data_IF_985595746743
#
_entry.id   IF_985595746743
#
_cell.length_a   1.000
_cell.length_b   1.000
_cell.length_c   1.000
_cell.angle_alpha   90.00
_cell.angle_beta   90.00
_cell.angle_gamma   90.00
#
_symmetry.space_group_name_H-M   'P 1'
#
loop_
_entity.id
_entity.type
_entity.pdbx_description
1 polymer ?
#
# COMPACT_ATOMS: atom_id res chain seq x y z
N UNK A 1 42.46 31.30 82.59
CA UNK A 1 43.65 32.34 82.62
C UNK A 1 44.69 31.79 83.97
N UNK A 2 45.54 31.01 83.31
CA UNK A 2 46.47 30.79 84.31
C UNK A 2 47.79 32.21 84.51
N UNK A 3 47.96 32.48 85.86
CA UNK A 3 49.29 33.52 85.34
C UNK A 3 50.86 32.53 85.51
N UNK A 4 50.96 32.88 84.58
CA UNK A 4 52.38 32.00 83.97
C UNK A 4 53.20 33.14 85.37
N UNK A 5 54.12 31.96 85.58
CA UNK A 5 55.49 32.78 86.95
C UNK A 5 56.60 32.85 85.34
N UNK A 6 57.10 33.93 85.41
CA UNK A 6 58.19 33.85 84.75
C UNK A 6 59.76 33.31 84.92
N UNK A 7 59.79 32.11 84.33
CA UNK A 7 61.00 31.66 84.36
C UNK A 7 62.28 32.36 84.24
N UNK A 8 62.85 33.52 85.56
CA UNK A 8 63.93 33.44 85.08
C UNK A 8 64.99 32.62 84.91
N UNK A 9 65.46 32.91 83.74
CA UNK A 9 66.65 31.98 82.99
C UNK A 9 67.83 32.77 83.35
N UNK A 10 68.94 32.06 84.63
CA UNK A 10 70.40 32.40 84.48
C UNK A 10 70.88 31.84 83.39
N UNK A 11 71.78 32.90 82.61
CA UNK A 11 72.47 32.50 81.38
C UNK A 11 73.07 31.41 81.39
N UNK A 12 73.18 30.56 80.92
CA UNK A 12 74.84 29.38 81.01
C UNK A 12 75.94 30.08 81.15
N UNK A 13 75.91 30.97 80.72
CA UNK A 13 77.28 31.99 80.72
C UNK A 13 77.55 32.53 81.95
N UNK A 14 76.68 33.12 82.55
CA UNK A 14 76.70 33.76 83.73
C UNK A 14 76.77 32.57 85.03
N UNK A 15 76.30 31.38 85.19
CA UNK A 15 76.91 30.19 85.76
C UNK A 15 78.17 29.82 85.38
N UNK A 16 78.33 29.60 84.26
CA UNK A 16 80.26 29.60 83.66
C UNK A 16 80.88 30.51 84.78
N UNK A 17 80.62 32.03 85.15
CA UNK A 17 81.56 33.24 85.31
C UNK A 17 81.67 32.69 87.21
N UNK A 18 80.48 32.26 87.35
CA UNK A 18 80.26 32.07 88.42
C UNK A 18 81.10 30.83 89.24
N UNK A 19 81.70 29.87 88.54
CA UNK A 19 82.28 28.62 88.72
C UNK A 19 83.88 29.12 88.50
N UNK A 20 83.70 30.00 87.61
CA UNK A 20 85.38 30.70 87.21
C UNK A 20 85.72 31.13 88.38
N UNK A 21 84.58 32.34 88.65
CA UNK A 21 85.08 32.91 90.20
C UNK A 21 85.32 32.19 90.85
N UNK A 22 84.90 31.09 91.87
CA UNK A 22 84.91 30.19 92.73
C UNK A 22 86.25 29.69 92.51
N UNK A 23 86.52 28.98 91.20
CA UNK A 23 87.81 28.36 90.78
C UNK A 23 89.40 29.58 91.49
N UNK A 24 89.30 30.81 90.92
CA UNK A 24 90.14 31.96 91.47
C UNK A 24 89.68 32.57 92.59
N UNK A 25 89.03 32.17 93.23
CA UNK A 25 89.07 32.95 94.90
C UNK A 25 89.23 31.30 95.67
N UNK A 26 89.14 30.31 95.40
CA UNK A 26 89.78 29.17 95.84
C UNK A 26 91.71 28.67 95.46
N UNK A 27 91.55 29.15 94.58
CA UNK A 27 93.09 29.60 94.25
C UNK A 27 94.12 30.77 95.18
N UNK A 28 93.18 31.69 95.07
CA UNK A 28 93.23 32.71 96.54
C UNK A 28 93.51 32.48 97.66
N UNK A 29 93.21 31.48 98.20
CA UNK A 29 92.51 31.03 99.46
C UNK A 29 91.64 32.01 100.42
N UNK A 30 90.65 32.24 99.87
CA UNK A 30 89.31 33.44 99.91
C UNK A 30 88.68 32.67 100.59
N UNK A 31 88.24 32.80 101.79
CA UNK A 31 86.80 32.01 102.50
C UNK A 31 85.69 31.89 101.76
N UNK A 32 85.39 32.82 100.72
CA UNK A 32 84.19 33.52 100.42
C UNK A 32 84.18 32.12 99.14
N UNK A 33 85.19 31.68 98.52
CA UNK A 33 85.31 30.04 97.53
C UNK A 33 84.47 29.34 98.22
N UNK A 34 84.50 28.86 99.77
CA UNK A 34 83.86 27.89 100.19
C UNK A 34 82.23 27.63 100.12
N UNK A 35 81.64 29.75 100.56
CA UNK A 35 80.54 29.92 100.62
C UNK A 35 79.90 29.93 98.71
N UNK A 36 80.63 30.01 98.36
CA UNK A 36 80.10 30.43 96.34
C UNK A 36 80.22 28.57 95.84
N UNK A 37 81.11 28.02 96.62
CA UNK A 37 81.28 26.36 95.80
C UNK A 37 79.95 25.82 96.84
N UNK A 38 80.06 26.11 97.95
CA UNK A 38 78.64 25.47 98.46
C UNK A 38 77.15 25.98 98.20
N UNK A 39 76.88 27.29 97.24
CA UNK A 39 75.99 27.45 96.87
C UNK A 39 75.86 26.92 95.33
N UNK A 40 76.78 27.04 94.92
CA UNK A 40 76.84 25.94 93.34
C UNK A 40 76.56 25.17 93.70
N UNK A 41 76.71 24.26 94.23
CA UNK A 41 76.69 22.83 94.89
C UNK A 41 75.42 22.27 95.38
N UNK A 42 74.64 23.15 95.94
CA UNK A 42 73.87 23.46 96.32
C UNK A 42 72.48 23.33 95.38
N UNK A 43 72.93 24.07 94.25
CA UNK A 43 72.04 24.25 93.38
C UNK A 43 72.19 23.43 92.27
N UNK A 44 73.77 22.88 91.46
CA UNK A 44 73.78 21.80 91.11
C UNK A 44 72.83 20.61 90.57
N UNK A 45 72.18 19.82 91.73
CA UNK A 45 70.84 18.89 91.78
C UNK A 45 70.16 19.46 91.03
N UNK A 46 69.42 20.79 91.12
CA UNK A 46 68.22 20.97 90.73
C UNK A 46 68.61 21.92 89.10
N UNK A 47 69.60 22.34 88.69
CA UNK A 47 69.95 22.23 87.26
C UNK A 47 70.15 21.26 87.18
N UNK A 48 70.38 19.99 87.08
CA UNK A 48 70.86 19.09 86.52
C UNK A 48 68.88 18.35 86.25
N UNK A 49 68.26 18.41 87.23
CA UNK A 49 66.61 17.92 87.23
C UNK A 49 66.46 18.73 86.18
N UNK A 50 66.53 20.15 85.76
CA UNK A 50 66.00 20.83 84.96
C UNK A 50 66.55 20.61 83.60
N UNK A 51 67.45 20.35 83.29
CA UNK A 51 68.11 19.96 82.51
C UNK A 51 67.46 18.81 81.93
N UNK A 52 67.48 17.82 82.83
CA UNK A 52 66.52 16.21 82.16
C UNK A 52 65.53 16.94 81.71
N UNK A 53 64.53 17.73 82.53
CA UNK A 53 63.08 17.91 82.06
C UNK A 53 63.04 18.33 80.36
N UNK A 54 63.80 19.16 80.92
CA UNK A 54 64.00 20.36 79.23
C UNK A 54 64.15 18.45 78.17
N UNK A 55 64.88 18.28 78.63
CA UNK A 55 65.59 16.80 77.48
C UNK A 55 64.13 15.99 77.32
N UNK A 56 63.56 15.48 78.48
CA UNK A 56 62.45 15.11 78.16
C UNK A 56 61.45 15.63 77.47
N UNK A 57 61.03 16.83 77.46
CA UNK A 57 60.20 17.65 77.16
C UNK A 57 60.69 17.72 75.50
N UNK A 58 61.70 18.03 75.20
CA UNK A 58 62.47 17.76 73.76
C UNK A 58 62.21 16.59 73.05
N UNK A 59 62.79 15.88 73.89
CA UNK A 59 62.30 14.32 73.24
C UNK A 59 60.57 14.12 73.05
N UNK A 60 59.92 14.42 74.15
CA UNK A 60 58.52 14.09 74.34
C UNK A 60 58.81 15.06 72.95
N UNK A 61 58.26 16.24 72.71
CA UNK A 61 57.71 17.42 71.45
C UNK A 61 58.87 16.35 69.84
N UNK A 62 59.84 16.24 69.75
CA UNK A 62 60.48 15.74 68.34
C UNK A 62 59.60 14.15 68.36
N UNK A 63 59.44 13.48 69.37
CA UNK A 63 58.66 12.26 69.08
C UNK A 63 57.06 12.60 68.52
N UNK A 64 56.26 13.49 68.86
CA UNK A 64 54.88 13.87 68.79
C UNK A 64 55.02 14.63 67.18
N UNK A 65 56.31 15.59 67.03
CA UNK A 65 56.48 15.78 65.85
C UNK A 65 56.61 15.20 64.54
N UNK A 66 57.50 14.14 64.79
CA UNK A 66 58.22 13.01 63.72
C UNK A 66 56.64 11.85 63.74
N UNK A 67 56.05 11.84 64.84
CA UNK A 67 54.82 11.33 64.02
C UNK A 67 53.29 11.82 63.83
N UNK A 68 53.38 13.03 63.71
CA UNK A 68 52.56 13.93 63.39
C UNK A 68 53.41 13.81 61.76
N UNK A 69 54.56 14.40 61.34
CA UNK A 69 54.87 14.13 59.98
C UNK A 69 54.72 13.00 59.23
N UNK A 70 54.91 12.08 60.31
CA UNK A 70 54.61 10.29 59.42
C UNK A 70 53.17 10.20 59.22
N UNK A 71 52.03 10.61 60.31
CA UNK A 71 51.18 10.48 59.58
C UNK A 71 50.56 11.34 58.41
N UNK A 72 50.87 12.69 58.39
CA UNK A 72 50.96 13.73 57.35
C UNK A 72 51.60 13.34 56.12
N UNK A 73 52.50 12.59 55.78
CA UNK A 73 53.60 12.04 54.83
C UNK A 73 52.49 10.76 54.05
N UNK A 74 51.90 9.61 55.24
CA UNK A 74 51.25 8.30 54.81
C UNK A 74 49.97 8.99 54.44
N UNK A 75 49.01 10.03 54.92
CA UNK A 75 47.88 10.60 54.38
C UNK A 75 48.49 11.32 52.89
N UNK A 76 49.32 12.20 52.34
CA UNK A 76 49.75 12.55 51.30
C UNK A 76 49.77 11.89 50.03
N UNK A 77 50.45 10.59 50.52
CA UNK A 77 50.85 9.41 49.38
C UNK A 77 49.51 8.53 49.38
N UNK A 78 48.42 8.30 50.32
CA UNK A 78 47.32 8.13 49.88
C UNK A 78 46.33 8.73 49.33
N UNK A 79 46.43 10.26 49.07
CA UNK A 79 45.62 11.13 48.46
C UNK A 79 46.35 10.76 47.06
N UNK A 80 47.67 11.15 46.62
CA UNK A 80 48.23 11.11 45.94
C UNK A 80 47.82 9.67 44.84
N UNK A 81 47.69 8.73 45.14
CA UNK A 81 47.49 7.44 44.78
C UNK A 81 45.77 7.29 44.63
N UNK A 82 45.30 8.03 45.02
CA UNK A 82 43.58 7.86 45.23
C UNK A 82 43.64 8.95 43.79
N UNK A 83 44.43 10.26 43.92
CA UNK A 83 44.38 10.90 42.63
C UNK A 83 44.82 10.23 41.15
N UNK A 84 45.43 9.36 41.38
CA UNK A 84 46.34 8.54 40.26
C UNK A 84 45.20 7.65 39.45
N UNK A 85 44.74 7.13 40.51
CA UNK A 85 43.29 6.31 40.22
C UNK A 85 42.18 6.67 39.85
N UNK A 86 41.61 7.87 40.23
CA UNK A 86 41.22 8.67 39.63
C UNK A 86 41.61 9.20 38.17
N UNK A 87 42.19 9.48 38.41
CA UNK A 87 42.93 10.22 36.93
C UNK A 87 43.20 8.65 35.72
N UNK A 88 43.17 7.80 36.16
CA UNK A 88 43.33 6.04 35.54
C UNK A 88 41.79 6.10 35.20
N UNK A 89 41.22 5.95 36.35
CA UNK A 89 39.41 5.66 35.92
C UNK A 89 39.10 7.02 34.70
N UNK A 90 39.07 8.03 34.79
CA UNK A 90 38.70 9.65 34.25
C UNK A 90 39.16 8.81 32.49
N UNK A 91 40.78 8.77 32.44
CA UNK A 91 41.28 8.72 30.65
C UNK A 91 40.26 7.13 30.52
N UNK A 92 40.22 5.60 30.92
CA UNK A 92 39.75 4.97 30.42
C UNK A 92 38.26 5.78 29.75
N UNK A 93 37.40 5.98 30.73
CA UNK A 93 35.83 6.55 30.78
C UNK A 93 35.91 7.45 29.45
N UNK A 94 36.80 8.01 29.62
CA UNK A 94 36.72 9.13 28.27
C UNK A 94 37.31 8.37 26.50
N UNK A 95 37.57 6.97 26.59
CA UNK A 95 38.22 6.31 25.91
C UNK A 95 36.96 5.76 25.55
N UNK A 96 36.60 4.95 26.23
CA UNK A 96 35.20 4.62 26.42
C UNK A 96 34.19 4.91 25.43
N UNK A 97 33.91 6.68 26.05
CA UNK A 97 33.04 7.46 25.63
C UNK A 97 32.92 7.88 24.42
N UNK A 98 34.65 7.67 24.00
CA UNK A 98 35.20 8.40 22.44
C UNK A 98 34.74 7.25 21.41
N UNK A 99 34.75 6.26 21.72
CA UNK A 99 34.76 5.12 21.20
C UNK A 99 33.31 4.41 20.96
N UNK A 100 32.25 4.86 21.98
CA UNK A 100 30.42 5.16 21.72
C UNK A 100 30.33 5.96 20.86
N UNK A 101 31.10 7.35 20.94
CA UNK A 101 30.48 8.63 20.01
C UNK A 101 30.78 7.93 18.42
N UNK A 102 31.92 7.25 18.23
CA UNK A 102 32.24 6.57 17.19
C UNK A 102 31.32 5.87 16.37
N UNK A 103 31.47 4.77 17.57
CA UNK A 103 30.14 3.69 17.04
C UNK A 103 28.49 4.05 16.79
N UNK A 104 27.82 5.50 17.91
CA UNK A 104 26.58 6.11 17.25
C UNK A 104 26.86 6.71 15.94
N UNK A 105 27.86 7.03 15.71
CA UNK A 105 28.32 7.98 14.57
C UNK A 105 27.69 7.08 13.27
N UNK A 106 28.45 6.27 13.68
CA UNK A 106 28.61 4.96 12.58
C UNK A 106 27.07 4.77 12.30
N UNK A 107 26.59 4.02 12.92
CA UNK A 107 25.40 3.79 13.51
C UNK A 107 23.77 4.67 12.38
N UNK A 108 24.65 5.89 12.83
CA UNK A 108 23.52 6.98 12.31
C UNK A 108 23.81 6.96 11.06
N UNK A 109 24.88 7.13 9.91
CA UNK A 109 25.32 6.61 8.71
C UNK A 109 24.66 5.87 7.89
N UNK A 110 24.62 4.43 9.11
CA UNK A 110 24.07 3.11 8.24
C UNK A 110 22.77 3.48 8.43
N UNK A 111 22.34 3.61 9.10
CA UNK A 111 20.64 4.02 8.88
C UNK A 111 20.11 5.06 8.41
N UNK A 112 20.78 6.03 7.77
CA UNK A 112 20.57 7.47 7.15
C UNK A 112 20.72 6.49 5.55
N UNK A 113 22.03 5.31 5.17
CA UNK A 113 21.74 5.30 3.86
C UNK A 113 20.75 4.14 4.23
N UNK A 114 20.23 3.12 4.84
CA UNK A 114 19.04 2.38 4.81
C UNK A 114 18.25 3.24 4.50
N UNK A 115 17.95 4.63 5.08
CA UNK A 115 16.53 5.27 4.77
C UNK A 115 16.62 5.69 3.34
N UNK A 116 17.72 6.01 2.86
CA UNK A 116 17.61 6.03 1.28
C UNK A 116 17.30 5.27 0.76
N UNK A 117 18.35 3.90 1.29
CA UNK A 117 17.31 2.39 -0.19
C UNK A 117 16.56 1.92 0.00
N UNK A 118 15.93 2.07 1.45
CA UNK A 118 14.06 2.02 1.48
C UNK A 118 13.63 2.76 0.40
N UNK A 119 13.35 4.35 0.66
CA UNK A 119 13.01 5.56 -0.23
C UNK A 119 12.88 5.09 -1.97
N UNK A 120 14.57 4.37 -2.02
CA UNK A 120 14.46 4.21 -3.85
C UNK A 120 13.93 3.02 -3.91
N UNK A 121 13.91 1.76 -3.09
CA UNK A 121 12.96 0.26 -3.14
C UNK A 121 11.26 1.08 -3.72
N UNK A 122 11.10 1.40 -2.74
CA UNK A 122 9.53 2.01 -2.61
C UNK A 122 9.19 2.95 -3.84
N UNK A 123 9.61 3.99 -4.48
CA UNK A 123 10.11 4.41 -5.46
C UNK A 123 9.69 3.39 -6.94
N UNK A 124 10.63 2.57 -7.09
CA UNK A 124 10.72 1.34 -8.13
C UNK A 124 9.60 1.04 -7.70
N UNK A 125 9.17 0.03 -6.41
CA UNK A 125 7.92 -0.37 -6.37
C UNK A 125 6.33 0.48 -7.01
N UNK A 126 6.60 1.24 -6.39
CA UNK A 126 5.64 2.41 -6.87
C UNK A 126 5.12 2.28 -8.51
N UNK A 127 6.17 2.78 -8.85
CA UNK A 127 6.37 2.65 -10.75
C UNK A 127 6.42 1.59 -11.38
N UNK A 128 6.72 0.48 -10.99
CA UNK A 128 6.24 -1.13 -11.40
C UNK A 128 4.87 -1.36 -11.35
N UNK A 129 4.26 -1.16 -9.87
CA UNK A 129 2.93 -1.09 -9.83
C UNK A 129 1.85 -0.52 -11.04
N UNK A 130 2.82 1.10 -10.96
CA UNK A 130 1.59 1.59 -11.80
C UNK A 130 1.49 1.08 -13.41
N UNK A 131 3.12 1.00 -14.00
CA UNK A 131 3.40 0.23 -15.20
C UNK A 131 2.22 -1.16 -15.71
N UNK A 132 2.30 -2.26 -14.73
CA UNK A 132 1.35 -2.84 -14.72
C UNK A 132 0.11 -3.03 -14.23
N UNK A 133 -0.60 -1.55 -13.51
CA UNK A 133 -1.88 -1.24 -13.83
C UNK A 133 -2.31 -0.89 -14.99
N UNK A 134 -1.25 -0.18 -15.76
CA UNK A 134 -1.66 0.57 -16.54
C UNK A 134 -1.82 -0.51 -17.91
N UNK A 135 -0.62 -1.73 -18.15
CA UNK A 135 -0.86 -2.48 -18.70
C UNK A 135 -2.26 -3.79 -18.54
N UNK A 136 -2.53 -3.37 -17.44
CA UNK A 136 -3.97 -4.57 -17.32
C UNK A 136 -5.16 -3.37 -17.70
N UNK A 137 -5.14 -2.13 -17.36
CA UNK A 137 -6.13 -1.19 -18.03
C UNK A 137 -5.99 -1.47 -19.56
N UNK A 138 -5.07 -0.81 -20.07
CA UNK A 138 -5.28 -1.38 -21.42
C UNK A 138 -5.71 -2.43 -22.17
N UNK A 139 -5.17 -3.98 -21.60
CA UNK A 139 -5.66 -4.50 -22.20
C UNK A 139 -6.95 -4.81 -21.64
N UNK A 140 -7.32 -5.06 -20.67
CA UNK A 140 -9.41 -4.55 -20.42
C UNK A 140 -9.69 -3.47 -21.89
N UNK A 141 -9.52 -2.52 -21.88
CA UNK A 141 -9.57 -1.95 -23.30
C UNK A 141 -10.13 -2.55 -24.48
N UNK A 142 -8.60 -3.15 -24.77
CA UNK A 142 -8.38 -4.20 -26.26
C UNK A 142 -9.39 -5.58 -26.24
N UNK A 143 -9.92 -5.92 -24.83
CA UNK A 143 -10.86 -6.74 -24.65
C UNK A 143 -12.48 -6.06 -25.36
N UNK A 144 -12.76 -5.12 -24.19
CA UNK A 144 -14.18 -4.36 -24.71
C UNK A 144 -14.14 -3.93 -25.98
N UNK A 145 -13.10 -3.52 -26.82
CA UNK A 145 -13.48 -3.15 -28.09
C UNK A 145 -13.25 -4.30 -28.69
N UNK A 146 -12.76 -5.54 -28.57
CA UNK A 146 -13.15 -6.68 -29.61
C UNK A 146 -14.11 -7.50 -29.12
N UNK A 147 -14.82 -7.39 -28.00
CA UNK A 147 -15.88 -8.13 -28.35
C UNK A 147 -16.83 -7.16 -28.31
N UNK A 148 -17.02 -5.46 -28.31
CA UNK A 148 -17.86 -4.66 -29.07
C UNK A 148 -17.59 -5.02 -30.25
N UNK A 149 -17.01 -5.21 -31.10
CA UNK A 149 -16.75 -5.22 -32.57
C UNK A 149 -16.86 -6.83 -33.12
N UNK A 150 -17.29 -7.24 -32.20
CA UNK A 150 -17.81 -8.83 -32.68
C UNK A 150 -19.24 -8.89 -32.52
N UNK A 151 -19.95 -7.76 -31.24
CA UNK A 151 -21.17 -7.74 -31.41
C UNK A 151 -21.50 -6.79 -32.74
N UNK A 152 -21.02 -6.21 -32.89
CA UNK A 152 -21.49 -5.00 -34.19
C UNK A 152 -21.13 -6.25 -35.45
N UNK A 153 -20.52 -6.65 -35.62
CA UNK A 153 -20.18 -7.82 -36.73
C UNK A 153 -21.43 -8.82 -36.76
N UNK A 154 -21.48 -9.41 -35.69
CA UNK A 154 -22.91 -10.10 -35.57
C UNK A 154 -24.27 -9.90 -36.11
N UNK A 155 -24.30 -8.36 -35.03
CA UNK A 155 -25.28 -7.50 -35.44
C UNK A 155 -25.73 -7.43 -36.90
N UNK A 156 -24.43 -6.96 -37.47
CA UNK A 156 -24.52 -6.81 -38.86
C UNK A 156 -25.04 -7.37 -39.97
N UNK A 157 -24.77 -9.00 -39.59
CA UNK A 157 -24.71 -10.05 -40.36
C UNK A 157 -25.89 -10.86 -40.06
N UNK A 158 -26.27 -10.48 -39.04
CA UNK A 158 -28.18 -10.67 -38.62
C UNK A 158 -29.40 -9.64 -39.38
N UNK A 159 -28.46 -8.42 -39.20
CA UNK A 159 -29.35 -7.32 -40.40
C UNK A 159 -29.55 -7.26 -42.16
N UNK A 160 -28.24 -8.53 -42.28
CA UNK A 160 -28.57 -8.54 -43.71
C UNK A 160 -28.54 -9.92 -43.74
N UNK A 161 -29.08 -10.84 -42.61
CA UNK A 161 -29.52 -11.97 -43.12
C UNK A 161 -31.41 -11.61 -42.73
N UNK A 162 -32.17 -11.17 -42.35
CA UNK A 162 -33.45 -10.32 -41.96
C UNK A 162 -33.91 -9.58 -42.91
N UNK A 163 -32.75 -8.70 -43.99
CA UNK A 163 -33.36 -8.30 -45.16
C UNK A 163 -33.38 -9.29 -46.14
N UNK A 164 -32.47 -10.13 -46.53
CA UNK A 164 -32.40 -10.92 -47.00
C UNK A 164 -33.39 -12.11 -46.79
N UNK A 165 -34.22 -12.64 -46.28
CA UNK A 165 -35.55 -12.68 -45.81
C UNK A 165 -36.55 -11.97 -46.20
N UNK A 166 -36.82 -11.03 -45.40
CA UNK A 166 -37.75 -9.75 -45.52
C UNK A 166 -37.93 -9.59 -47.58
N UNK A 167 -36.79 -9.30 -48.58
CA UNK A 167 -36.68 -9.81 -49.78
C UNK A 167 -37.34 -10.89 -50.45
N UNK A 168 -36.49 -12.28 -49.85
CA UNK A 168 -37.75 -13.06 -50.09
C UNK A 168 -38.78 -13.32 -50.21
N UNK A 169 -39.76 -12.81 -48.88
CA UNK A 169 -40.57 -13.06 -48.99
C UNK A 169 -41.46 -11.96 -49.34
N UNK A 170 -41.39 -11.24 -49.56
CA UNK A 170 -41.47 -10.14 -50.50
C UNK A 170 -42.04 -10.26 -51.84
N UNK A 171 -41.01 -11.00 -52.65
CA UNK A 171 -40.44 -11.80 -53.98
C UNK A 171 -41.24 -12.80 -53.80
N UNK A 172 -41.86 -14.03 -52.95
CA UNK A 172 -42.48 -15.02 -52.58
C UNK A 172 -44.20 -14.24 -53.00
N UNK A 173 -44.58 -13.37 -52.08
CA UNK A 173 -45.96 -12.31 -52.17
C UNK A 173 -46.33 -11.19 -53.53
N UNK A 174 -45.51 -11.42 -53.75
CA UNK A 174 -45.44 -11.30 -55.74
C UNK A 174 -45.94 -12.28 -56.54
N UNK A 175 -45.19 -13.33 -56.71
CA UNK A 175 -45.35 -14.59 -57.28
C UNK A 175 -46.79 -15.00 -56.98
N UNK A 176 -47.23 -15.22 -55.93
CA UNK A 176 -48.37 -15.61 -55.27
C UNK A 176 -49.71 -14.43 -55.80
N UNK A 177 -49.19 -13.30 -55.45
CA UNK A 177 -50.52 -12.06 -56.26
C UNK A 177 -50.00 -12.18 -57.70
N UNK A 178 -49.46 -12.69 -58.82
CA UNK A 178 -49.13 -12.76 -60.06
C UNK A 178 -50.19 -13.84 -60.43
N UNK A 179 -49.86 -15.24 -60.11
CA UNK A 179 -50.13 -16.39 -59.70
C UNK A 179 -52.19 -16.26 -59.85
N UNK A 180 -52.45 -15.82 -58.77
CA UNK A 180 -53.85 -15.24 -58.32
C UNK A 180 -54.49 -14.62 -59.49
N UNK A 181 -53.71 -13.45 -60.10
CA UNK A 181 -54.21 -12.64 -61.28
C UNK A 181 -54.02 -13.74 -62.34
N UNK A 182 -53.26 -14.54 -62.78
CA UNK A 182 -53.73 -15.51 -64.02
C UNK A 182 -54.61 -16.58 -63.52
N UNK A 183 -55.01 -16.66 -62.44
CA UNK A 183 -56.10 -17.91 -62.12
C UNK A 183 -57.37 -16.84 -62.30
N UNK A 184 -57.32 -15.64 -61.92
CA UNK A 184 -58.83 -14.93 -62.06
C UNK A 184 -58.77 -14.42 -63.63
N UNK A 185 -57.86 -14.62 -64.08
CA UNK A 185 -58.18 -14.06 -65.25
C UNK A 185 -58.61 -15.82 -66.46
N UNK A 186 -57.65 -16.68 -66.35
CA UNK A 186 -58.05 -17.91 -66.39
C UNK A 186 -59.68 -18.39 -66.39
N UNK A 187 -60.03 -18.17 -65.00
CA UNK A 187 -61.20 -18.24 -64.20
C UNK A 187 -62.11 -17.46 -65.17
N UNK A 188 -62.34 -16.05 -65.50
CA UNK A 188 -63.06 -15.49 -66.38
C UNK A 188 -63.14 -15.60 -67.98
N UNK A 189 -61.65 -16.30 -68.82
CA UNK A 189 -61.80 -16.49 -69.75
C UNK A 189 -62.23 -17.78 -69.86
N UNK A 190 -62.65 -18.87 -69.23
CA UNK A 190 -63.73 -20.37 -68.98
C UNK A 190 -64.51 -19.71 -68.65
N UNK A 191 -64.86 -18.55 -67.99
CA UNK A 191 -66.75 -18.30 -67.89
C UNK A 191 -67.33 -17.57 -69.10
N UNK A 192 -66.31 -16.98 -69.59
CA UNK A 192 -66.76 -16.19 -70.96
C UNK A 192 -67.07 -17.91 -72.16
N UNK A 193 -66.11 -18.70 -72.20
CA UNK A 193 -66.01 -19.62 -73.31
C UNK A 193 -67.18 -20.51 -72.79
N UNK A 194 -67.65 -20.62 -71.55
CA UNK A 194 -69.06 -21.67 -70.87
C UNK A 194 -70.15 -20.83 -71.47
N UNK A 195 -69.96 -19.45 -71.51
CA UNK A 195 -71.10 -18.42 -71.66
C UNK A 195 -71.55 -18.93 -73.15
N UNK A 196 -70.11 -18.27 -73.67
CA UNK A 196 -70.18 -18.15 -75.31
C UNK A 196 -71.09 -19.63 -76.05
N UNK A 197 -70.56 -21.23 -75.26
CA UNK A 197 -70.63 -22.05 -75.75
C UNK A 197 -72.71 -22.68 -75.45
N UNK A 198 -72.87 -22.09 -74.03
CA UNK A 198 -74.30 -21.88 -73.61
C UNK A 198 -75.11 -21.34 -74.64
N UNK A 199 -74.59 -20.38 -75.07
CA UNK A 199 -75.65 -19.28 -76.01
C UNK A 199 -75.65 -19.92 -77.45
N UNK A 200 -74.55 -20.41 -77.85
CA UNK A 200 -74.63 -21.50 -78.98
C UNK A 200 -75.52 -22.48 -79.10
N UNK A 201 -75.41 -23.11 -77.99
CA UNK A 201 -76.19 -24.14 -77.82
C UNK A 201 -77.95 -23.76 -77.98
N UNK A 202 -78.24 -22.70 -76.71
CA UNK A 202 -79.22 -22.28 -77.13
C UNK A 202 -79.68 -22.02 -78.51
N UNK A 203 -78.94 -21.45 -79.19
CA UNK A 203 -79.21 -20.98 -80.66
C UNK A 203 -79.44 -22.08 -81.39
N UNK A 204 -78.69 -23.28 -81.19
CA UNK A 204 -78.78 -24.62 -82.01
C UNK A 204 -80.60 -25.73 -81.86
N UNK A 205 -80.66 -25.41 -80.49
CA UNK A 205 -82.21 -25.84 -80.09
C UNK A 205 -82.78 -25.10 -80.59
N UNK A 206 -82.76 -23.42 -80.38
CA UNK A 206 -83.72 -22.96 -81.09
C UNK A 206 -84.08 -22.96 -82.61
N UNK A 207 -82.83 -23.21 -83.23
CA UNK A 207 -82.81 -23.71 -85.07
C UNK A 207 -83.58 -24.81 -84.95
N UNK A 208 -83.20 -25.99 -84.37
CA UNK A 208 -83.72 -27.31 -84.51
C UNK A 208 -85.36 -27.07 -84.42
N UNK A 209 -85.72 -26.05 -83.34
CA UNK A 209 -87.21 -25.98 -83.03
C UNK A 209 -87.66 -25.60 -83.76
N UNK A 210 -87.20 -24.62 -84.91
CA UNK A 210 -87.88 -23.53 -85.66
C UNK A 210 -88.20 -24.39 -86.94
N UNK A 211 -87.02 -25.60 -87.22
CA UNK A 211 -87.07 -26.66 -88.09
C UNK A 211 -88.21 -27.42 -88.11
N UNK A 212 -88.04 -28.13 -86.61
CA UNK A 212 -89.33 -28.79 -86.24
C UNK A 212 -90.68 -28.44 -86.44
N UNK A 213 -90.81 -27.03 -85.73
CA UNK A 213 -92.08 -26.31 -86.05
C UNK A 213 -92.41 -26.28 -87.75
N UNK A 214 -91.48 -26.09 -88.45
CA UNK A 214 -91.76 -26.13 -89.81
C UNK A 214 -92.06 -27.28 -90.81
N UNK A 215 -91.24 -28.49 -90.10
CA UNK A 215 -91.78 -29.58 -90.45
C UNK A 215 -93.30 -30.12 -89.99
N UNK A 216 -93.62 -29.82 -88.96
CA UNK A 216 -95.09 -30.16 -88.08
C UNK A 216 -96.17 -28.84 -89.37
N UNK A 217 -95.96 -28.16 -89.43
CA UNK A 217 -96.50 -27.05 -90.52
C UNK A 217 -96.48 -27.80 -91.86
N UNK A 218 -95.72 -27.92 -92.37
CA UNK A 218 -95.61 -28.91 -93.64
C UNK A 218 -96.36 -30.52 -93.69
N UNK A 219 -96.26 -31.40 -92.11
CA UNK A 219 -96.89 -32.55 -92.39
C UNK A 219 -98.65 -32.00 -91.83
N UNK A 220 -99.23 -30.95 -91.01
CA UNK A 220 -100.41 -30.47 -91.01
C UNK A 220 -100.70 -30.08 -92.53
N UNK A 221 -100.21 -29.68 -93.01
CA UNK A 221 -100.24 -28.96 -94.31
C UNK A 221 -100.58 -30.06 -95.71
N UNK A 222 -100.00 -30.99 -95.04
CA UNK A 222 -100.04 -32.22 -96.24
C UNK A 222 -101.33 -33.28 -95.40
N UNK A 223 -101.68 -33.18 -94.40
CA UNK A 223 -102.91 -33.67 -93.43
C UNK A 223 -104.06 -33.59 -94.05
N UNK A 224 -103.88 -31.61 -93.73
CA UNK A 224 -105.18 -31.07 -94.29
C UNK A 224 -105.42 -31.40 -95.93
N UNK A 225 -104.25 -31.20 -96.66
CA UNK A 225 -104.72 -31.40 -98.11
C UNK A 225 -104.98 -33.13 -98.70
N UNK A 226 -104.73 -33.52 -97.89
CA UNK A 226 -105.42 -35.57 -97.61
C UNK A 226 -106.45 -35.72 -97.11
N UNK A 227 -106.86 -35.08 -95.82
CA UNK A 227 -108.39 -34.83 -95.19
C UNK A 227 -109.52 -34.16 -96.45
N UNK A 228 -109.03 -32.53 -97.14
CA UNK A 228 -109.48 -32.16 -98.52
C UNK A 228 -110.01 -33.29 -99.19
N UNK A 229 -109.30 -34.22 -99.58
CA UNK A 229 -109.24 -34.94 -100.54
C UNK A 229 -110.27 -36.73 -100.66
N UNK A 230 -109.81 -36.61 -99.20
CA UNK A 230 -110.94 -37.88 -98.56
C UNK A 230 -112.46 -36.75 -98.52
N UNK A 231 -112.64 -35.63 -98.30
CA UNK A 231 -113.61 -35.09 -97.97
C UNK A 231 -114.29 -34.17 -99.26
N UNK A 232 -113.53 -34.17 -100.40
CA UNK A 232 -113.90 -34.40 -102.07
C UNK A 232 -114.28 -34.98 -102.43
N UNK A 233 -113.62 -36.47 -102.08
CA UNK A 233 -113.83 -38.05 -102.49
C UNK A 233 -114.46 -38.78 -102.03
N UNK A 234 -115.81 -38.48 -101.44
CA UNK A 234 -116.94 -39.33 -100.57
C UNK A 234 -118.40 -38.56 -100.88
N UNK A 235 -119.03 -38.08 -102.61
CA UNK A 235 -119.59 -37.92 -103.06
C UNK A 235 -119.77 -37.89 -104.36
N UNK A 236 -120.68 -38.27 -105.24
CA UNK A 236 -120.80 -38.64 -107.17
C UNK A 236 -119.14 -39.11 -107.72
N UNK A 237 -119.88 -40.33 -108.35
CA UNK A 237 -120.76 -40.96 -108.98
C UNK A 237 -120.00 -42.33 -109.75
N UNK A 238 -121.41 -43.40 -109.74
CA UNK A 238 -122.19 -43.26 -110.56
C UNK A 238 -122.19 -43.66 -111.86
N UNK A 239 -122.28 -45.19 -113.07
CA UNK A 239 -122.18 -45.11 -114.08
C UNK A 239 -121.12 -44.65 -115.01
N UNK A 240 -120.96 -45.55 -115.76
CA UNK A 240 -121.50 -47.02 -116.49
C UNK A 240 -120.60 -47.23 -117.73
N UNK A 241 -120.52 -48.56 -118.08
CA UNK A 241 -120.36 -49.41 -118.82
C UNK A 241 -119.03 -49.45 -120.25
N UNK A 242 -118.01 -50.33 -119.83
CA UNK A 242 -118.29 -51.36 -121.27
C UNK A 242 -117.32 -52.25 -120.69
#
# INVERSE_FOLDING_TARGET
MEKGRDIQCVPAEMLARLKALAERLWADNNPSSVHLTALLEEFEPDMKALGQIVKEYETEFSSRLSSKEGEFTRKEERLKEKIQTLNSRLSALESEHASGAKKTEELKKAFKDTEVHLGEVRAGAMETEREMNLKYVSKMQELYDRVNKKEQEMLSDWEEKNRTLENRLQALDGDHAERMRQLKFREKALGEDARARKAELIRTFDRIREDLDARERSVAARERALAYWKKTGSGETGKGEQ
#
